data_IF_669325384816
#
_entry.id   IF_669325384816
#
_cell.length_a   1.000
_cell.length_b   1.000
_cell.length_c   1.000
_cell.angle_alpha   90.00
_cell.angle_beta   90.00
_cell.angle_gamma   90.00
#
_symmetry.space_group_name_H-M   'P 1'
#
loop_
_entity.id
_entity.type
_entity.pdbx_description
1 polymer ?
#
# COMPACT_ATOMS: atom_id res chain seq x y z
N UNK A 1 35.06 12.35 31.00
CA UNK A 1 34.54 13.02 29.58
C UNK A 1 34.17 13.94 29.10
N UNK A 2 34.52 14.98 28.59
CA UNK A 2 33.53 16.08 27.46
C UNK A 2 32.32 16.20 28.18
N UNK A 3 32.12 17.79 28.65
CA UNK A 3 31.35 19.08 28.19
C UNK A 3 30.52 19.08 27.10
N UNK A 4 29.73 20.00 27.83
CA UNK A 4 28.99 20.81 26.43
C UNK A 4 27.98 20.73 25.70
N UNK A 5 26.97 21.44 25.47
CA UNK A 5 26.50 22.73 25.70
C UNK A 5 25.10 22.87 25.47
N UNK A 6 24.03 23.32 26.96
CA UNK A 6 23.48 24.64 26.90
C UNK A 6 22.73 25.27 25.23
N UNK A 7 21.42 25.31 25.32
CA UNK A 7 20.62 26.14 24.46
C UNK A 7 19.57 27.02 24.83
N UNK A 8 20.00 28.34 25.00
CA UNK A 8 19.28 28.94 25.77
C UNK A 8 18.06 29.55 24.94
N UNK A 9 16.81 29.79 25.56
CA UNK A 9 15.73 30.51 25.47
C UNK A 9 15.99 31.66 24.84
N UNK A 10 16.07 32.49 23.48
CA UNK A 10 15.08 33.89 23.52
C UNK A 10 15.46 33.71 21.92
N UNK A 11 14.59 34.79 21.85
CA UNK A 11 13.83 36.15 21.15
C UNK A 11 14.48 36.10 19.27
N UNK A 12 13.36 36.68 18.51
CA UNK A 12 12.78 38.31 18.49
C UNK A 12 11.39 37.60 16.93
N UNK A 13 10.26 38.51 17.60
CA UNK A 13 9.08 38.41 16.50
C UNK A 13 9.63 40.11 16.13
N UNK A 14 10.08 40.63 15.10
CA UNK A 14 10.29 41.98 14.42
C UNK A 14 10.15 41.99 12.75
N UNK A 15 8.95 42.15 12.30
CA UNK A 15 9.08 42.68 11.37
C UNK A 15 10.00 43.02 9.77
N UNK A 16 9.47 42.64 8.71
CA UNK A 16 9.99 42.58 7.43
C UNK A 16 9.28 43.21 6.53
N UNK A 17 9.50 44.14 5.40
CA UNK A 17 8.70 44.67 4.53
C UNK A 17 8.76 44.16 3.40
N UNK A 18 7.21 44.62 2.71
CA UNK A 18 7.23 44.81 0.75
C UNK A 18 8.02 44.09 0.46
N UNK A 19 7.31 43.31 -0.51
CA UNK A 19 7.61 42.38 -1.92
C UNK A 19 6.60 42.05 -2.60
N UNK A 20 6.59 43.18 -3.83
CA UNK A 20 5.49 42.75 -4.66
C UNK A 20 6.21 41.98 -5.82
N UNK A 21 6.19 40.81 -5.99
CA UNK A 21 6.61 40.16 -7.40
C UNK A 21 5.57 39.96 -8.05
N UNK A 22 5.73 40.34 -9.12
CA UNK A 22 4.76 40.63 -10.25
C UNK A 22 5.78 39.45 -11.13
N UNK A 23 4.92 38.78 -11.76
CA UNK A 23 4.74 38.33 -13.39
C UNK A 23 4.49 37.11 -13.41
N UNK A 24 3.94 36.42 -14.52
CA UNK A 24 3.50 36.17 -15.64
C UNK A 24 3.03 34.75 -15.12
N UNK A 25 1.51 34.45 -15.81
CA UNK A 25 1.37 33.65 -16.58
C UNK A 25 1.35 32.16 -16.97
N UNK A 26 -0.19 31.17 -16.52
CA UNK A 26 0.19 29.48 -17.63
C UNK A 26 0.59 28.58 -16.70
N UNK A 27 -0.05 27.28 -16.48
CA UNK A 27 -0.85 26.85 -17.00
C UNK A 27 -2.14 26.45 -15.99
N UNK A 28 -3.45 25.94 -16.67
CA UNK A 28 -4.52 25.41 -15.68
C UNK A 28 -3.90 24.08 -15.37
N UNK A 29 -3.98 24.11 -14.37
CA UNK A 29 -3.47 22.67 -13.90
C UNK A 29 -5.16 21.81 -13.19
N UNK A 30 -5.51 21.17 -14.51
CA UNK A 30 -6.23 20.25 -13.76
C UNK A 30 -5.72 19.53 -12.64
N UNK A 31 -6.39 19.85 -11.09
CA UNK A 31 -5.89 19.03 -9.99
C UNK A 31 -7.55 17.81 -10.12
N UNK A 32 -6.81 17.34 -10.54
CA UNK A 32 -7.60 15.35 -10.48
C UNK A 32 -7.94 15.41 -9.07
N UNK A 33 -8.76 15.75 -8.37
CA UNK A 33 -8.96 15.80 -7.51
C UNK A 33 -9.70 14.13 -7.77
N UNK A 34 -9.13 13.31 -7.50
CA UNK A 34 -9.30 12.05 -7.26
C UNK A 34 -9.83 12.22 -5.93
N UNK A 35 -11.58 12.30 -5.76
CA UNK A 35 -12.16 11.65 -4.98
C UNK A 35 -11.63 10.35 -3.51
N UNK A 36 -10.82 10.93 -3.03
CA UNK A 36 -10.50 9.60 -2.35
C UNK A 36 -11.47 9.41 -1.51
N UNK A 37 -12.47 8.07 -1.88
CA UNK A 37 -13.73 7.49 -1.55
C UNK A 37 -13.08 7.03 -0.33
N UNK A 38 -12.88 7.60 1.16
CA UNK A 38 -12.32 7.11 2.35
C UNK A 38 -13.00 5.49 2.84
N UNK A 39 -12.61 4.47 2.70
CA UNK A 39 -11.84 4.19 3.46
C UNK A 39 -12.91 3.12 4.59
N UNK A 40 -14.08 2.94 4.46
CA UNK A 40 -14.15 1.82 5.28
C UNK A 40 -14.03 0.02 4.45
N UNK A 41 -12.57 0.42 4.75
CA UNK A 41 -11.99 -1.23 4.35
C UNK A 41 -12.47 -2.37 5.50
N UNK A 42 -13.71 -3.03 4.97
CA UNK A 42 -14.17 -4.20 5.77
C UNK A 42 -12.57 -5.33 5.54
N UNK A 43 -12.71 -5.45 7.44
CA UNK A 43 -11.56 -6.36 7.60
C UNK A 43 -12.56 -8.31 6.80
N UNK A 44 -11.51 -8.71 6.05
CA UNK A 44 -11.51 -10.27 5.76
C UNK A 44 -10.52 -10.79 6.43
N UNK A 45 -10.74 -12.15 7.18
CA UNK A 45 -10.26 -13.32 7.51
C UNK A 45 -9.23 -14.27 6.34
N UNK A 46 -8.34 -14.47 6.14
CA UNK A 46 -7.42 -15.32 5.58
C UNK A 46 -6.50 -16.07 6.18
N UNK A 47 -6.46 -17.45 5.50
CA UNK A 47 -6.04 -18.43 6.32
C UNK A 47 -5.00 -19.37 5.21
N UNK A 48 -3.77 -18.94 5.35
CA UNK A 48 -2.82 -19.23 4.07
C UNK A 48 -2.16 -20.25 5.31
N UNK A 49 -2.54 -21.85 4.13
CA UNK A 49 -1.88 -22.91 4.19
C UNK A 49 -0.49 -23.32 3.98
N UNK A 50 0.48 -23.34 4.52
CA UNK A 50 2.03 -23.36 4.18
C UNK A 50 2.31 -24.39 3.69
N UNK A 51 3.81 -25.28 2.97
CA UNK A 51 3.98 -26.61 2.26
C UNK A 51 4.30 -27.35 3.40
N UNK A 52 4.13 -26.89 4.79
CA UNK A 52 4.11 -27.53 6.11
C UNK A 52 2.89 -28.07 6.69
N UNK A 53 2.07 -27.37 6.27
CA UNK A 53 0.53 -28.02 6.80
C UNK A 53 -0.02 -26.34 7.73
N UNK A 54 1.20 -26.13 8.16
CA UNK A 54 1.18 -25.03 9.34
C UNK A 54 -0.15 -23.52 8.41
N UNK A 55 -0.91 -23.78 9.23
CA UNK A 55 -1.88 -22.76 9.40
C UNK A 55 -1.57 -21.02 9.94
N UNK A 56 -1.65 -20.26 9.17
CA UNK A 56 -1.16 -18.70 9.45
C UNK A 56 -2.62 -18.01 8.54
N UNK A 57 -3.05 -17.44 10.81
CA UNK A 57 -3.89 -16.47 9.99
C UNK A 57 -4.34 -14.96 9.91
N UNK A 58 -4.44 -14.53 8.65
CA UNK A 58 -4.04 -13.24 8.47
C UNK A 58 -4.97 -11.76 8.33
N UNK A 59 -5.34 -10.44 8.31
CA UNK A 59 -6.28 -9.73 8.12
C UNK A 59 -5.77 -9.29 6.78
N UNK A 60 -6.94 -9.55 6.23
CA UNK A 60 -6.93 -8.49 4.87
C UNK A 60 -7.75 -7.61 4.64
N UNK A 61 -8.17 -7.08 3.83
CA UNK A 61 -8.97 -5.26 3.60
C UNK A 61 -9.77 -6.07 1.94
N UNK A 62 -10.79 -5.92 2.15
CA UNK A 62 -11.69 -5.60 0.63
C UNK A 62 -11.08 -5.05 -0.12
N UNK A 63 -10.57 -5.91 -0.94
CA UNK A 63 -10.02 -5.36 -2.33
C UNK A 63 -8.17 -5.46 -2.33
N UNK A 64 -7.89 -6.07 -1.14
CA UNK A 64 -6.53 -7.03 -0.91
C UNK A 64 -6.37 -7.74 -2.36
N UNK A 65 -5.09 -7.65 -2.34
CA UNK A 65 -4.52 -8.73 -3.73
C UNK A 65 -3.84 -9.87 -2.90
N UNK A 66 -4.17 -11.17 -3.26
CA UNK A 66 -3.99 -12.42 -2.01
C UNK A 66 -2.08 -12.65 -1.85
N UNK A 67 -1.67 -12.46 -3.54
CA UNK A 67 -0.31 -12.28 -3.11
C UNK A 67 0.69 -11.44 -2.62
N UNK A 68 0.18 -10.21 -2.70
CA UNK A 68 0.60 -9.06 -1.95
C UNK A 68 0.09 -9.14 -0.47
N UNK A 69 -0.51 -10.04 -0.35
CA UNK A 69 -1.38 -10.12 1.19
C UNK A 69 -0.36 -10.92 1.49
N UNK A 70 -0.10 -12.25 1.12
CA UNK A 70 1.11 -13.05 1.63
C UNK A 70 2.25 -12.34 1.60
N UNK A 71 3.07 -11.76 1.16
CA UNK A 71 4.41 -11.46 1.30
C UNK A 71 4.30 -10.17 2.42
N UNK A 72 3.42 -9.43 2.54
CA UNK A 72 3.36 -8.46 3.44
C UNK A 72 3.11 -9.16 4.93
N UNK A 73 2.78 -10.12 4.85
CA UNK A 73 2.90 -10.91 6.26
C UNK A 73 3.63 -12.19 6.37
N UNK A 74 4.81 -12.12 5.86
CA UNK A 74 5.96 -12.96 6.01
C UNK A 74 5.91 -14.32 5.39
N UNK A 75 4.42 -14.54 4.53
CA UNK A 75 4.10 -16.24 3.47
C UNK A 75 5.54 -16.19 2.87
N UNK A 76 6.02 -17.65 2.52
CA UNK A 76 6.97 -17.34 1.27
C UNK A 76 6.16 -18.11 0.29
N UNK A 77 5.37 -16.59 -0.67
CA UNK A 77 4.72 -17.10 -1.75
C UNK A 77 5.31 -16.11 -3.06
N UNK A 78 5.95 -16.73 -4.07
CA UNK A 78 6.88 -16.07 -5.18
C UNK A 78 5.89 -15.65 -6.03
N UNK A 79 5.91 -14.11 -6.23
CA UNK A 79 5.47 -13.63 -7.48
C UNK A 79 6.90 -12.95 -8.49
N UNK A 80 7.44 -13.59 -9.03
CA UNK A 80 8.55 -13.61 -10.07
C UNK A 80 8.21 -12.56 -11.31
N UNK A 81 6.84 -12.59 -11.66
CA UNK A 81 6.52 -11.41 -12.48
C UNK A 81 5.64 -10.51 -12.31
N UNK A 82 5.60 -10.00 -11.05
CA UNK A 82 5.12 -8.89 -9.93
C UNK A 82 3.33 -8.97 -10.54
N UNK A 83 2.39 -10.18 -10.69
CA UNK A 83 1.51 -10.35 -11.36
C UNK A 83 0.95 -9.97 -12.67
N UNK A 84 2.14 -9.93 -13.23
CA UNK A 84 1.99 -9.77 -14.75
C UNK A 84 1.69 -10.69 -15.48
N UNK A 85 0.66 -12.08 -15.06
CA UNK A 85 0.02 -13.02 -15.88
C UNK A 85 1.61 -13.87 -16.80
N UNK A 86 2.88 -13.59 -16.42
CA UNK A 86 3.84 -14.05 -17.14
C UNK A 86 4.49 -15.36 -16.52
N UNK A 87 4.54 -16.05 -15.37
CA UNK A 87 4.53 -16.94 -14.51
C UNK A 87 3.64 -17.66 -13.78
N UNK A 88 4.03 -18.32 -13.16
CA UNK A 88 3.26 -19.36 -12.34
C UNK A 88 3.37 -19.42 -10.75
N UNK A 89 4.31 -18.93 -10.62
CA UNK A 89 5.43 -18.88 -9.07
C UNK A 89 4.39 -18.61 -8.19
N UNK A 90 3.00 -17.60 -8.39
CA UNK A 90 1.82 -17.24 -7.33
C UNK A 90 0.80 -18.12 -7.35
N UNK A 91 1.11 -20.48 -8.04
CA UNK A 91 -0.13 -21.12 -8.07
C UNK A 91 -0.28 -21.18 -6.43
N UNK A 92 -1.85 -21.21 -5.98
CA UNK A 92 -2.27 -21.62 -5.00
C UNK A 92 -3.50 -22.43 -5.17
N UNK A 93 -3.80 -23.31 -3.91
CA UNK A 93 -5.06 -23.78 -3.80
C UNK A 93 -5.74 -22.65 -3.39
N UNK A 94 -7.26 -23.12 -3.43
CA UNK A 94 -8.27 -22.50 -2.80
C UNK A 94 -9.25 -23.60 -2.37
N UNK A 95 -9.91 -23.25 -0.99
CA UNK A 95 -10.44 -23.78 -0.24
C UNK A 95 -12.05 -24.45 -0.86
N UNK A 96 -12.65 -25.55 -1.34
CA UNK A 96 -14.21 -25.72 -2.36
C UNK A 96 -14.82 -25.13 -1.65
N UNK A 97 -15.00 -24.47 -0.81
CA UNK A 97 -16.14 -23.31 -0.64
C UNK A 97 -16.21 -22.16 -0.81
N UNK A 98 -15.50 -21.92 -2.12
CA UNK A 98 -14.67 -20.66 -2.07
C UNK A 98 -15.12 -20.80 -3.78
N UNK A 99 -14.39 -21.87 -4.26
CA UNK A 99 -14.10 -21.97 -5.78
C UNK A 99 -15.09 -21.70 -6.68
N UNK A 100 -16.26 -21.57 -6.09
CA UNK A 100 -17.01 -21.15 -7.30
C UNK A 100 -17.63 -19.37 -6.92
N UNK A 101 -17.07 -18.61 -6.09
CA UNK A 101 -17.04 -17.35 -5.45
C UNK A 101 -16.04 -16.70 -6.01
N UNK A 102 -15.28 -17.24 -6.41
CA UNK A 102 -13.64 -16.62 -7.88
C UNK A 102 -14.30 -16.71 -8.61
N UNK A 103 -13.88 -15.78 -9.80
CA UNK A 103 -14.01 -15.66 -11.06
C UNK A 103 -13.11 -16.46 -11.70
N UNK A 104 -13.71 -17.26 -13.13
CA UNK A 104 -13.07 -18.33 -13.36
C UNK A 104 -11.34 -17.79 -14.18
N UNK A 105 -10.16 -18.95 -13.99
CA UNK A 105 -8.91 -18.43 -14.44
C UNK A 105 -9.12 -17.97 -15.78
N UNK A 106 -8.70 -16.75 -16.07
CA UNK A 106 -8.78 -16.11 -17.68
C UNK A 106 -7.20 -16.64 -18.56
N UNK A 107 -6.94 -16.61 -19.19
CA UNK A 107 -6.02 -16.74 -20.31
C UNK A 107 -5.43 -15.64 -20.83
N UNK A 108 -5.92 -14.88 -21.12
CA UNK A 108 -6.25 -13.46 -22.15
C UNK A 108 -4.80 -12.76 -22.05
N UNK A 109 -3.80 -13.28 -23.73
CA UNK A 109 -2.46 -12.23 -23.42
C UNK A 109 -3.12 -10.92 -24.46
#
# INVERSE_FOLDING_TARGET
SVTLGLGWRRIQLLLGTAGRFQFRGFHTTVAFQTEDKSCKAEIVNVVFIDRCGQKIPVQGKVGDDVLHLAQRNGIELEGACEASLACSTCHVYVSDDFVDRIPKPDERF
#
